data_IF_891722063085
#
_entry.id   IF_891722063085
#
_cell.length_a   1.000
_cell.length_b   1.000
_cell.length_c   1.000
_cell.angle_alpha   90.00
_cell.angle_beta   90.00
_cell.angle_gamma   90.00
#
_symmetry.space_group_name_H-M   'P 1'
#
loop_
_entity.id
_entity.type
_entity.pdbx_description
1 polymer ?
#
# COMPACT_ATOMS: atom_id res chain seq x y z
N UNK A 1 -36.80 14.85 16.41
CA UNK A 1 -36.60 15.29 14.57
C UNK A 1 -36.93 16.59 14.50
N UNK A 2 -36.14 17.36 13.85
CA UNK A 2 -36.07 18.99 13.86
C UNK A 2 -36.80 19.32 12.38
N UNK A 3 -37.92 19.29 12.36
CA UNK A 3 -38.67 20.07 10.70
C UNK A 3 -37.57 20.69 9.65
N UNK A 4 -37.89 20.03 8.60
CA UNK A 4 -37.32 20.44 7.27
C UNK A 4 -38.27 21.37 6.74
N UNK A 5 -37.34 23.10 6.69
CA UNK A 5 -37.83 23.63 5.20
C UNK A 5 -37.17 23.31 4.40
N UNK A 6 -38.10 23.27 3.02
CA UNK A 6 -37.36 23.49 1.51
C UNK A 6 -37.17 24.46 1.54
N UNK A 7 -35.94 24.94 0.56
CA UNK A 7 -35.74 25.64 -0.46
C UNK A 7 -34.54 26.60 0.13
N UNK A 8 -33.16 26.60 -0.29
CA UNK A 8 -32.91 27.31 -1.86
C UNK A 8 -31.89 26.14 -2.51
N UNK A 9 -32.40 26.78 -3.95
CA UNK A 9 -32.30 25.49 -4.93
C UNK A 9 -30.51 26.06 -5.31
N UNK A 10 -29.88 24.21 -5.43
CA UNK A 10 -29.04 24.24 -6.34
C UNK A 10 -28.71 24.26 -7.33
N UNK A 11 -28.10 25.57 -8.36
CA UNK A 11 -28.34 25.36 -9.52
C UNK A 11 -27.59 24.60 -10.08
N UNK A 12 -27.96 24.21 -11.54
CA UNK A 12 -27.58 23.67 -13.11
C UNK A 12 -28.08 22.36 -13.88
N UNK A 13 -28.19 22.20 -14.55
CA UNK A 13 -28.39 20.77 -15.15
C UNK A 13 -27.36 19.80 -14.86
N UNK A 14 -26.64 19.67 -14.51
CA UNK A 14 -25.74 19.27 -14.12
C UNK A 14 -26.03 17.85 -13.35
N UNK A 15 -26.75 18.31 -12.45
CA UNK A 15 -27.26 16.76 -11.05
C UNK A 15 -28.74 16.69 -11.18
N UNK A 16 -29.61 16.79 -12.49
CA UNK A 16 -30.78 16.32 -12.62
C UNK A 16 -30.40 14.85 -12.83
N UNK A 17 -29.52 13.92 -12.87
CA UNK A 17 -29.98 12.62 -13.12
C UNK A 17 -29.89 11.75 -11.16
N UNK A 18 -29.01 13.04 -10.45
CA UNK A 18 -28.96 12.23 -9.08
C UNK A 18 -30.39 12.96 -8.76
N UNK A 19 -30.86 13.80 -8.82
CA UNK A 19 -32.10 13.95 -8.13
C UNK A 19 -33.49 12.83 -8.43
N UNK A 20 -33.37 12.73 -9.75
CA UNK A 20 -34.10 11.56 -10.34
C UNK A 20 -33.81 10.08 -9.37
N UNK A 21 -32.61 9.81 -9.31
CA UNK A 21 -32.17 9.05 -9.00
C UNK A 21 -32.75 9.20 -7.36
N UNK A 22 -32.54 9.83 -6.37
CA UNK A 22 -32.95 10.27 -5.18
C UNK A 22 -34.51 10.07 -5.21
N UNK A 23 -35.22 10.79 -5.64
CA UNK A 23 -36.61 11.13 -5.94
C UNK A 23 -37.27 9.24 -6.33
N UNK A 24 -36.44 8.68 -7.22
CA UNK A 24 -36.64 6.86 -7.25
C UNK A 24 -36.18 6.20 -6.27
N UNK A 25 -35.62 6.80 -5.61
CA UNK A 25 -35.39 5.57 -4.25
C UNK A 25 -36.20 6.02 -3.30
N UNK A 26 -36.69 7.45 -3.11
CA UNK A 26 -37.83 7.71 -1.91
C UNK A 26 -39.19 7.11 -2.37
N UNK A 27 -39.45 7.22 -3.76
CA UNK A 27 -40.59 6.67 -4.31
C UNK A 27 -40.62 4.97 -4.37
N UNK A 28 -39.18 4.21 -4.25
CA UNK A 28 -38.88 2.89 -4.47
C UNK A 28 -39.18 2.15 -3.07
N UNK A 29 -39.18 3.23 -1.83
CA UNK A 29 -38.87 3.07 -0.34
C UNK A 29 -40.71 3.44 -0.09
N UNK A 30 -41.29 3.96 -0.38
CA UNK A 30 -42.72 3.97 -0.41
C UNK A 30 -44.09 3.02 -0.89
N UNK A 31 -43.32 2.43 -2.23
CA UNK A 31 -43.97 1.18 -3.01
C UNK A 31 -43.14 0.10 -2.47
N UNK A 32 -44.26 -0.62 -2.63
CA UNK A 32 -43.81 -2.48 -2.27
C UNK A 32 -42.80 -2.80 -2.80
N UNK A 33 -41.59 -4.04 -1.99
CA UNK A 33 -40.52 -4.29 -1.86
C UNK A 33 -40.28 -4.69 -3.62
N UNK A 34 -40.63 -4.90 -4.41
CA UNK A 34 -40.43 -5.60 -5.87
C UNK A 34 -40.01 -4.60 -6.82
N UNK A 35 -40.39 -3.31 -6.52
CA UNK A 35 -39.84 -2.55 -7.88
C UNK A 35 -38.16 -2.26 -8.25
N UNK A 36 -37.49 -2.50 -8.97
CA UNK A 36 -36.03 -2.68 -8.90
C UNK A 36 -35.24 -0.94 -8.97
N UNK A 37 -34.39 -1.05 -7.98
CA UNK A 37 -34.00 0.33 -7.36
C UNK A 37 -32.95 1.15 -8.60
N UNK A 38 -33.29 2.40 -8.62
CA UNK A 38 -32.74 3.15 -9.76
C UNK A 38 -31.02 3.11 -9.37
N UNK A 39 -30.57 2.92 -10.66
CA UNK A 39 -29.12 2.60 -10.92
C UNK A 39 -28.65 4.40 -10.44
N UNK A 40 -27.40 3.75 -9.69
CA UNK A 40 -27.22 5.28 -8.93
C UNK A 40 -26.29 5.92 -9.90
N UNK A 41 -26.04 6.86 -10.17
CA UNK A 41 -25.27 7.66 -11.34
C UNK A 41 -24.21 8.20 -10.49
N UNK A 42 -22.96 8.00 -11.43
CA UNK A 42 -21.65 8.28 -11.11
C UNK A 42 -21.06 9.61 -10.91
N UNK A 43 -21.15 9.68 -9.33
CA UNK A 43 -20.64 11.69 -9.63
C UNK A 43 -19.20 11.37 -9.15
N UNK A 44 -18.13 12.46 -9.52
CA UNK A 44 -17.01 12.70 -9.26
C UNK A 44 -16.86 12.98 -7.78
N UNK A 45 -15.63 12.85 -6.70
CA UNK A 45 -15.55 12.19 -5.74
C UNK A 45 -15.64 14.26 -5.22
N UNK A 46 -15.24 14.75 -5.95
CA UNK A 46 -15.26 16.77 -5.82
C UNK A 46 -16.27 17.20 -6.68
N UNK A 47 -17.92 16.35 -6.46
CA UNK A 47 -18.88 17.07 -6.92
C UNK A 47 -18.66 18.03 -5.74
N UNK A 48 -19.47 19.39 -6.15
CA UNK A 48 -19.63 20.40 -5.23
C UNK A 48 -21.03 19.96 -4.42
N UNK A 49 -21.76 19.61 -4.64
CA UNK A 49 -22.75 18.61 -3.70
C UNK A 49 -22.61 18.99 -2.21
N UNK A 50 -21.70 18.55 -1.83
CA UNK A 50 -21.32 18.74 -0.14
C UNK A 50 -21.04 20.05 -0.15
N UNK A 51 -20.29 20.82 -0.62
CA UNK A 51 -20.42 22.68 -0.67
C UNK A 51 -21.56 23.28 -0.87
N UNK A 52 -22.17 22.73 -1.88
CA UNK A 52 -23.46 23.12 -1.97
C UNK A 52 -24.84 23.04 -1.08
N UNK A 53 -24.83 21.96 -0.60
CA UNK A 53 -25.91 21.21 0.31
C UNK A 53 -25.03 21.70 1.99
N UNK A 54 -23.89 22.11 2.14
CA UNK A 54 -23.59 22.46 3.41
C UNK A 54 -23.39 21.34 4.15
N UNK A 55 -23.31 19.90 3.45
CA UNK A 55 -23.51 18.31 4.47
C UNK A 55 -22.06 17.61 4.67
N UNK A 56 -21.57 17.22 5.40
CA UNK A 56 -20.32 16.86 5.58
C UNK A 56 -20.99 15.44 5.48
N UNK A 57 -19.31 14.45 4.81
CA UNK A 57 -19.53 13.19 4.80
C UNK A 57 -19.65 12.77 6.54
N UNK A 58 -20.91 11.94 6.75
CA UNK A 58 -21.06 11.33 8.12
C UNK A 58 -19.74 10.45 8.74
N UNK A 59 -19.10 9.79 7.69
CA UNK A 59 -17.72 9.03 7.84
C UNK A 59 -17.07 9.27 6.25
N UNK A 60 -15.92 9.07 7.23
CA UNK A 60 -14.68 9.05 5.71
C UNK A 60 -14.36 7.94 6.57
N UNK A 61 -14.13 6.90 5.24
CA UNK A 61 -13.14 5.61 5.48
C UNK A 61 -12.26 5.57 4.77
N UNK A 62 -11.04 5.43 5.02
CA UNK A 62 -9.51 5.35 4.42
C UNK A 62 -9.05 3.68 5.31
N UNK A 63 -9.24 3.21 3.69
CA UNK A 63 -8.46 1.82 3.77
C UNK A 63 -6.62 2.16 3.17
N UNK A 64 -5.66 0.49 3.96
CA UNK A 64 -4.55 1.10 3.29
C UNK A 64 -3.98 2.45 3.89
N UNK A 65 -4.38 3.21 5.02
CA UNK A 65 -3.91 4.41 5.27
C UNK A 65 -2.44 5.26 5.27
N UNK A 66 -1.31 3.91 5.47
CA UNK A 66 -0.31 4.49 5.03
C UNK A 66 -0.05 5.34 4.12
N UNK A 67 -0.58 4.74 2.63
CA UNK A 67 -0.05 5.55 1.10
C UNK A 67 -0.60 6.90 1.64
N UNK A 68 -1.20 7.65 2.69
CA UNK A 68 -1.80 8.87 2.57
C UNK A 68 -0.77 9.29 4.09
N UNK A 69 0.02 8.88 4.43
CA UNK A 69 0.94 9.33 5.74
C UNK A 69 1.82 10.79 5.46
N UNK A 70 1.88 10.97 4.14
CA UNK A 70 2.85 11.94 4.07
C UNK A 70 1.91 13.19 3.75
N UNK A 71 2.05 14.20 5.08
CA UNK A 71 1.21 15.18 5.28
C UNK A 71 1.78 16.55 3.67
N UNK A 72 2.39 16.29 3.44
CA UNK A 72 3.08 17.22 1.80
C UNK A 72 2.77 16.45 0.81
N UNK A 73 1.96 15.36 0.97
CA UNK A 73 1.30 14.58 -0.11
C UNK A 73 0.34 15.41 -0.45
N UNK A 74 0.00 15.85 -2.20
CA UNK A 74 -1.22 16.45 -2.72
C UNK A 74 -2.04 15.38 -2.14
N UNK A 75 -2.56 13.89 -2.11
CA UNK A 75 -3.32 12.91 -1.33
C UNK A 75 -3.78 13.82 -0.57
N UNK A 76 -2.60 13.50 0.55
CA UNK A 76 -2.97 13.92 2.34
C UNK A 76 -3.89 15.23 2.08
N UNK A 77 -3.50 16.03 1.49
CA UNK A 77 -3.65 17.72 1.39
C UNK A 77 -5.32 17.80 1.07
N UNK A 78 -5.27 16.66 0.14
CA UNK A 78 -6.75 17.03 -0.44
C UNK A 78 -7.59 16.16 0.25
N UNK A 79 -7.32 15.13 0.96
CA UNK A 79 -8.33 14.48 2.05
C UNK A 79 -8.72 15.53 3.23
N UNK A 80 -7.78 16.07 3.67
CA UNK A 80 -7.65 16.89 4.63
C UNK A 80 -8.76 17.99 4.40
N UNK A 81 -9.05 17.99 3.04
CA UNK A 81 -10.03 19.31 2.47
C UNK A 81 -11.77 18.63 2.31
N UNK A 82 -11.50 17.35 2.64
CA UNK A 82 -12.83 16.44 2.32
C UNK A 82 -13.62 17.46 3.78
N UNK A 83 -14.93 17.54 3.56
CA UNK A 83 -16.01 17.77 4.80
C UNK A 83 -16.33 16.58 5.29
N UNK A 84 -15.34 15.73 6.53
CA UNK A 84 -16.47 14.88 7.32
C UNK A 84 -16.48 14.87 8.34
N UNK A 85 -17.56 14.41 9.13
CA UNK A 85 -17.60 14.41 10.95
C UNK A 85 -16.87 13.04 11.64
N UNK A 86 -16.65 11.80 10.91
CA UNK A 86 -15.95 11.17 11.73
C UNK A 86 -14.88 9.94 10.62
N UNK A 87 -14.17 9.62 11.02
CA UNK A 87 -13.08 8.84 10.11
C UNK A 87 -12.53 8.23 10.74
N UNK A 88 -12.53 6.94 10.10
CA UNK A 88 -12.29 5.70 10.35
C UNK A 88 -10.83 5.46 9.00
N UNK A 89 -9.52 5.14 10.33
CA UNK A 89 -8.00 4.57 9.33
C UNK A 89 -8.05 3.37 9.91
N UNK A 90 -7.88 2.76 8.58
CA UNK A 90 -7.48 0.63 8.58
C UNK A 90 -6.26 1.11 7.76
N UNK A 91 -5.42 0.11 8.24
CA UNK A 91 -4.30 -0.12 7.94
C UNK A 91 -3.56 -1.37 8.68
N UNK A 92 -2.66 -2.31 8.09
CA UNK A 92 -1.61 -3.71 8.61
C UNK A 92 -1.02 -2.64 9.18
N UNK A 93 -0.38 -1.52 8.85
CA UNK A 93 0.78 -1.60 9.25
C UNK A 93 0.57 0.34 9.81
N UNK A 94 0.68 0.16 10.98
CA UNK A 94 0.62 2.03 11.35
C UNK A 94 1.82 2.65 11.49
N UNK A 95 3.19 2.41 11.41
CA UNK A 95 4.37 2.57 11.24
C UNK A 95 5.25 1.97 10.46
N UNK A 96 5.31 2.50 9.31
CA UNK A 96 6.05 1.82 8.46
C UNK A 96 7.54 1.90 8.72
N UNK A 97 7.89 3.44 8.60
CA UNK A 97 9.31 3.75 8.65
C UNK A 97 9.66 4.42 9.64
N UNK A 98 9.53 5.67 10.11
CA UNK A 98 9.61 6.27 11.59
C UNK A 98 8.33 6.37 12.38
N UNK A 99 8.87 6.23 13.77
CA UNK A 99 8.14 6.79 14.73
C UNK A 99 6.88 7.88 14.83
N UNK A 100 7.07 8.88 14.10
CA UNK A 100 6.76 10.55 13.53
C UNK A 100 6.10 10.09 12.65
N UNK A 101 5.32 8.79 11.59
CA UNK A 101 4.71 8.71 10.34
C UNK A 101 3.47 8.38 10.94
N UNK A 102 2.90 8.22 12.11
CA UNK A 102 1.66 8.44 12.90
C UNK A 102 1.29 9.50 12.90
N UNK A 103 1.75 10.74 13.33
CA UNK A 103 1.54 11.74 13.14
C UNK A 103 0.67 11.89 11.48
N UNK A 104 0.94 11.62 10.42
CA UNK A 104 0.08 11.78 9.38
C UNK A 104 -1.66 10.47 9.44
N UNK A 105 -1.39 10.18 10.36
CA UNK A 105 -2.69 9.80 10.64
C UNK A 105 -3.36 10.33 11.63
N UNK A 106 -2.55 10.68 12.91
CA UNK A 106 -3.34 11.52 13.80
C UNK A 106 -3.79 12.80 13.31
N UNK A 107 -3.52 13.45 12.21
CA UNK A 107 -3.61 14.70 11.20
C UNK A 107 -5.53 14.22 10.95
N UNK A 108 -5.32 13.30 10.76
CA UNK A 108 -6.63 12.95 10.08
C UNK A 108 -8.18 13.01 11.77
N UNK A 109 -7.63 12.73 12.28
CA UNK A 109 -8.78 12.42 13.71
C UNK A 109 -9.39 13.91 14.28
N UNK A 110 -10.64 14.04 14.57
CA UNK A 110 -10.91 15.18 15.47
C UNK A 110 -10.44 15.09 16.56
N UNK A 111 -10.34 16.09 16.73
CA UNK A 111 -10.20 16.66 18.86
C UNK A 111 -8.88 16.49 19.21
N UNK A 112 -7.57 15.73 18.03
CA UNK A 112 -6.78 15.75 18.83
C UNK A 112 -5.99 17.05 19.24
N UNK A 113 -4.66 16.84 20.71
CA UNK A 113 -4.25 17.74 20.86
C UNK A 113 -2.88 18.84 19.97
N UNK A 114 -3.17 18.49 18.84
CA UNK A 114 -2.06 18.73 18.42
C UNK A 114 -2.04 19.68 16.84
N UNK A 115 -1.57 20.22 16.58
CA UNK A 115 -1.66 21.18 15.44
C UNK A 115 -0.46 20.96 14.64
N UNK A 116 0.54 20.51 14.74
CA UNK A 116 1.46 20.89 14.05
C UNK A 116 2.41 19.40 14.82
N UNK A 117 3.01 18.63 13.34
CA UNK A 117 4.08 17.74 13.66
C UNK A 117 5.03 17.81 14.89
N UNK A 118 5.49 19.14 14.63
CA UNK A 118 6.77 19.26 15.74
C UNK A 118 6.22 19.98 17.02
N UNK A 119 4.62 19.96 17.47
CA UNK A 119 4.18 19.86 18.95
C UNK A 119 3.89 18.88 19.03
N UNK A 120 3.59 17.47 18.49
CA UNK A 120 3.66 16.46 18.38
C UNK A 120 4.99 15.23 19.18
N UNK A 121 5.63 15.82 18.57
CA UNK A 121 7.42 15.65 18.46
C UNK A 121 7.83 15.80 20.09
N UNK A 122 7.51 17.09 20.28
CA UNK A 122 8.26 17.91 21.48
C UNK A 122 7.21 17.28 22.78
N UNK A 123 6.42 16.82 22.92
CA UNK A 123 5.66 15.67 23.96
C UNK A 123 6.06 14.48 23.82
N UNK A 124 6.63 13.38 22.80
CA UNK A 124 6.77 12.17 22.52
C UNK A 124 8.56 12.18 22.61
N UNK A 125 9.21 13.16 22.22
CA UNK A 125 10.51 12.77 21.87
C UNK A 125 11.54 14.12 22.11
N UNK A 126 12.64 14.25 21.80
CA UNK A 126 13.44 15.39 21.64
C UNK A 126 13.98 15.40 20.28
N UNK A 127 14.28 16.29 19.83
CA UNK A 127 15.19 17.03 18.87
C UNK A 127 16.38 17.45 18.86
N UNK A 128 17.19 16.50 17.91
CA UNK A 128 18.47 16.71 18.01
C UNK A 128 19.00 17.76 16.33
N UNK A 129 19.44 19.09 16.52
CA UNK A 129 19.36 19.44 15.16
C UNK A 129 18.05 18.89 13.94
N UNK A 130 18.64 18.54 12.73
CA UNK A 130 17.71 18.19 12.12
C UNK A 130 16.77 16.72 12.19
N UNK A 131 17.24 16.04 13.25
CA UNK A 131 16.86 14.43 12.93
C UNK A 131 16.15 14.72 14.91
N UNK A 132 14.88 13.64 14.52
CA UNK A 132 13.86 13.13 15.57
C UNK A 132 14.81 12.09 16.29
N UNK A 133 14.75 12.14 17.40
CA UNK A 133 15.32 10.53 17.81
C UNK A 133 13.81 10.16 18.06
N UNK A 134 14.17 8.42 18.49
CA UNK A 134 13.30 7.97 19.34
C UNK A 134 13.05 8.28 20.90
N UNK A 135 11.60 8.54 21.06
CA UNK A 135 11.15 8.66 22.66
C UNK A 135 11.95 7.52 23.29
N UNK A 136 11.98 8.35 24.39
CA UNK A 136 12.76 7.99 25.54
C UNK A 136 11.71 6.80 26.66
N UNK A 137 12.72 6.00 26.99
CA UNK A 137 11.30 4.56 28.15
C UNK A 137 9.89 5.67 28.31
N UNK A 138 10.04 6.73 29.25
CA UNK A 138 8.90 7.31 29.93
C UNK A 138 7.93 8.01 28.95
N UNK A 139 8.43 8.88 27.82
CA UNK A 139 7.71 9.27 26.56
C UNK A 139 7.15 8.44 25.77
N UNK A 140 7.93 7.24 25.79
CA UNK A 140 7.25 6.10 24.83
C UNK A 140 6.08 5.38 25.43
N UNK A 141 6.14 5.55 26.61
CA UNK A 141 4.55 4.42 27.58
C UNK A 141 3.96 5.32 27.41
N UNK A 142 4.07 7.29 27.57
CA UNK A 142 3.17 8.04 27.12
C UNK A 142 2.15 7.93 25.82
N UNK A 143 3.31 8.13 24.78
CA UNK A 143 3.17 7.67 23.20
C UNK A 143 1.70 6.26 23.52
N UNK A 144 2.48 5.09 23.95
CA UNK A 144 1.68 4.27 24.09
C UNK A 144 0.29 4.09 24.42
N UNK A 145 0.05 4.69 25.65
CA UNK A 145 -0.85 5.16 26.19
C UNK A 145 -2.03 5.77 25.19
N UNK A 146 -1.08 7.24 24.61
CA UNK A 146 -2.18 8.15 23.99
C UNK A 146 -2.50 7.01 22.94
N UNK A 147 -1.41 6.44 21.99
CA UNK A 147 -1.95 5.69 20.45
C UNK A 147 -3.67 4.68 21.41
N UNK A 148 -3.26 4.05 22.54
CA UNK A 148 -4.10 3.30 22.57
C UNK A 148 -5.87 4.19 23.09
N UNK A 149 -5.66 5.03 23.20
CA UNK A 149 -6.84 5.66 23.34
C UNK A 149 -7.81 6.05 21.95
N UNK A 150 -7.47 5.60 20.88
CA UNK A 150 -7.75 5.60 19.62
C UNK A 150 -7.64 4.37 18.76
N UNK A 151 -6.49 3.68 18.70
CA UNK A 151 -6.07 2.43 17.82
C UNK A 151 -6.99 1.52 18.59
N UNK A 152 -7.20 0.44 17.27
CA UNK A 152 -7.59 -0.73 18.03
C UNK A 152 -6.34 -1.90 17.57
N UNK A 153 -6.10 -2.84 17.79
CA UNK A 153 -5.24 -3.68 17.40
C UNK A 153 -5.24 -4.90 18.03
N UNK A 154 -5.62 -6.50 17.10
CA UNK A 154 -5.68 -7.45 17.68
C UNK A 154 -4.38 -8.12 17.38
N UNK A 155 -3.64 -9.04 18.73
CA UNK A 155 -2.48 -9.59 18.28
C UNK A 155 -2.71 -10.94 17.27
N UNK A 156 -1.78 -11.02 16.70
CA UNK A 156 -1.61 -12.41 15.61
C UNK A 156 -2.03 -13.95 16.67
N UNK A 157 -1.38 -13.78 17.58
CA UNK A 157 -1.89 -15.07 18.31
C UNK A 157 -3.85 -15.50 18.54
N UNK A 158 -4.42 -14.27 18.35
CA UNK A 158 -5.73 -14.80 18.21
C UNK A 158 -6.39 -15.37 17.01
N UNK A 159 -5.24 -15.39 15.83
CA UNK A 159 -5.71 -15.94 14.85
C UNK A 159 -5.17 -17.53 15.24
N UNK A 160 -6.17 -18.75 14.99
CA UNK A 160 -5.93 -20.42 14.78
C UNK A 160 -5.93 -20.66 13.56
N UNK A 161 -4.51 -20.38 13.11
CA UNK A 161 -3.74 -20.49 11.54
C UNK A 161 -3.06 -21.38 11.64
N UNK A 162 -2.27 -22.66 10.91
CA UNK A 162 -0.80 -23.04 11.23
C UNK A 162 0.04 -21.94 11.44
N UNK A 163 1.02 -22.35 11.55
CA UNK A 163 2.60 -21.38 11.53
C UNK A 163 2.96 -21.38 10.22
N UNK A 164 4.00 -19.95 10.43
CA UNK A 164 4.64 -20.34 8.92
C UNK A 164 6.09 -20.41 9.19
N UNK A 165 6.58 -21.31 8.24
CA UNK A 165 8.19 -21.56 8.37
C UNK A 165 9.17 -20.84 7.21
N UNK A 166 9.97 -19.72 7.83
CA UNK A 166 10.70 -19.01 7.03
C UNK A 166 12.22 -19.58 6.74
N UNK A 167 12.75 -19.68 6.03
CA UNK A 167 14.16 -20.46 5.58
C UNK A 167 14.13 -19.25 4.33
N UNK A 168 15.87 -19.11 4.81
CA UNK A 168 16.53 -18.12 3.90
C UNK A 168 17.80 -18.98 3.33
N UNK A 169 17.62 -18.54 1.92
CA UNK A 169 18.34 -20.10 0.76
C UNK A 169 19.47 -18.79 0.45
N UNK A 170 20.56 -19.04 0.74
CA UNK A 170 21.67 -18.10 0.03
C UNK A 170 22.48 -19.17 -0.84
N UNK A 171 22.94 -18.37 -2.02
CA UNK A 171 23.62 -18.86 -2.85
C UNK A 171 24.86 -17.91 -3.36
N UNK A 172 25.95 -18.45 -3.72
CA UNK A 172 27.02 -18.10 -4.33
C UNK A 172 26.74 -17.86 -5.55
N UNK A 173 27.20 -17.14 -5.91
CA UNK A 173 27.66 -16.64 -7.66
C UNK A 173 29.04 -17.42 -7.91
N UNK A 174 28.84 -17.96 -9.11
CA UNK A 174 29.92 -18.37 -9.92
C UNK A 174 30.78 -17.48 -10.52
N UNK A 175 32.13 -17.56 -11.09
CA UNK A 175 33.15 -16.57 -11.50
C UNK A 175 32.67 -15.71 -12.63
N UNK A 176 31.81 -16.53 -13.53
CA UNK A 176 31.15 -15.88 -14.56
C UNK A 176 30.61 -14.78 -14.39
N UNK A 177 29.46 -14.99 -13.34
CA UNK A 177 28.23 -14.24 -12.50
C UNK A 177 28.72 -13.18 -11.93
N UNK A 178 29.87 -13.38 -11.32
CA UNK A 178 30.64 -12.41 -10.25
C UNK A 178 31.48 -11.50 -10.89
N UNK A 179 32.39 -11.89 -12.04
CA UNK A 179 32.68 -11.15 -13.42
C UNK A 179 31.36 -9.74 -14.51
N UNK A 180 30.36 -10.41 -14.28
CA UNK A 180 29.82 -9.49 -14.66
C UNK A 180 28.87 -8.66 -13.88
N UNK A 181 28.73 -8.98 -12.51
CA UNK A 181 28.27 -8.18 -11.78
C UNK A 181 29.30 -6.90 -11.32
N UNK A 182 30.97 -7.71 -11.18
CA UNK A 182 31.65 -6.47 -11.35
C UNK A 182 32.05 -5.52 -12.63
N UNK A 183 31.84 -6.03 -14.06
CA UNK A 183 31.25 -5.28 -15.35
C UNK A 183 30.27 -4.58 -15.14
N UNK A 184 29.29 -4.70 -15.35
CA UNK A 184 28.07 -3.81 -15.03
C UNK A 184 27.83 -3.09 -13.92
N UNK A 185 28.51 -3.07 -12.78
CA UNK A 185 28.39 -1.92 -11.96
C UNK A 185 29.21 -1.27 -11.91
N UNK A 186 30.82 -1.49 -12.77
CA UNK A 186 31.49 -0.62 -13.06
C UNK A 186 30.83 0.34 -14.55
N UNK A 187 29.98 -0.08 -15.00
CA UNK A 187 29.67 0.25 -16.33
C UNK A 187 28.24 1.74 -15.38
N UNK A 188 27.93 1.24 -14.62
CA UNK A 188 26.86 1.72 -13.90
C UNK A 188 27.47 3.59 -13.50
N UNK A 189 28.99 3.15 -12.61
CA UNK A 189 29.74 4.19 -12.28
C UNK A 189 29.79 5.11 -13.02
N UNK A 190 30.20 4.58 -14.19
CA UNK A 190 31.00 4.85 -15.51
C UNK A 190 30.03 6.42 -15.87
N UNK A 191 28.52 5.34 -16.57
CA UNK A 191 27.62 6.55 -16.79
C UNK A 191 26.95 7.45 -15.92
N UNK A 192 27.03 6.73 -14.60
CA UNK A 192 26.64 8.10 -13.43
C UNK A 192 27.12 9.16 -13.30
N UNK A 193 28.50 9.02 -13.74
CA UNK A 193 30.01 10.24 -13.84
C UNK A 193 29.13 11.10 -15.11
N UNK A 194 28.91 10.12 -16.63
CA UNK A 194 28.64 11.09 -17.47
C UNK A 194 27.37 12.04 -17.32
N UNK A 195 25.92 11.86 -16.34
CA UNK A 195 25.03 12.11 -16.70
C UNK A 195 25.15 13.41 -15.50
N UNK A 196 26.37 13.91 -14.92
CA UNK A 196 26.22 14.46 -14.23
C UNK A 196 25.08 14.40 -13.05
N UNK A 197 24.49 13.29 -12.39
CA UNK A 197 23.17 13.22 -11.32
C UNK A 197 24.19 13.65 -9.92
N UNK A 198 22.73 14.85 -9.40
CA UNK A 198 23.23 15.31 -8.41
C UNK A 198 23.73 14.23 -7.09
N UNK A 199 24.74 14.27 -6.23
CA UNK A 199 24.51 13.21 -5.24
C UNK A 199 25.96 12.31 -5.70
N UNK A 200 26.36 12.22 -6.38
CA UNK A 200 27.33 10.69 -7.04
C UNK A 200 28.35 10.99 -6.47
N UNK A 201 28.95 12.13 -5.96
CA UNK A 201 30.09 12.08 -4.81
C UNK A 201 30.33 11.31 -3.61
N UNK A 202 28.63 11.92 -3.23
CA UNK A 202 28.45 11.07 -1.80
C UNK A 202 28.31 9.71 -1.62
N UNK A 203 28.01 8.61 -2.43
CA UNK A 203 28.50 7.34 -2.28
C UNK A 203 29.13 6.78 -1.97
N UNK A 204 29.54 7.32 -0.37
CA UNK A 204 30.54 6.60 0.26
C UNK A 204 30.38 4.85 0.13
N UNK A 205 31.78 4.46 -0.01
CA UNK A 205 32.07 2.96 0.02
C UNK A 205 32.41 2.15 1.52
N UNK A 206 31.69 3.27 2.09
CA UNK A 206 31.69 2.79 3.58
C UNK A 206 30.31 1.77 3.64
N UNK A 207 31.00 0.38 4.65
CA UNK A 207 29.71 -1.23 4.89
C UNK A 207 28.74 -0.41 5.70
N UNK A 208 27.75 0.66 4.75
CA UNK A 208 26.09 0.24 5.19
C UNK A 208 25.64 -0.81 3.95
N UNK A 209 25.46 -2.13 4.58
CA UNK A 209 24.53 -2.67 3.76
C UNK A 209 23.20 -2.28 3.15
N UNK A 210 22.59 -0.85 3.55
CA UNK A 210 21.32 -0.57 3.20
C UNK A 210 21.73 0.53 2.39
N UNK A 211 23.05 0.97 1.67
CA UNK A 211 23.49 1.75 0.87
C UNK A 211 23.90 0.88 -0.17
N UNK A 212 24.20 -0.34 0.02
CA UNK A 212 24.77 -1.36 -0.77
C UNK A 212 23.90 -1.88 -1.49
N UNK A 213 22.66 -2.36 -0.95
CA UNK A 213 21.49 -2.90 -1.27
C UNK A 213 20.85 -1.74 -2.48
N UNK A 214 20.66 -0.50 -2.15
CA UNK A 214 20.22 0.67 -2.82
C UNK A 214 20.79 0.84 -4.35
N UNK A 215 22.19 0.63 -4.04
CA UNK A 215 23.36 0.69 -4.66
C UNK A 215 22.95 -0.75 -6.32
N UNK A 216 23.16 -1.78 -5.54
CA UNK A 216 22.79 -2.98 -6.26
C UNK A 216 21.64 -3.12 -7.15
N UNK A 217 20.10 -2.50 -6.60
CA UNK A 217 19.04 -2.38 -7.40
C UNK A 217 19.07 -1.63 -8.19
N UNK A 218 19.82 -0.34 -7.96
CA UNK A 218 19.86 0.84 -9.08
C UNK A 218 20.79 0.32 -10.40
N UNK A 219 21.92 -0.38 -10.18
CA UNK A 219 23.05 -1.26 -10.68
C UNK A 219 21.86 -2.17 -11.65
N UNK A 220 21.29 -3.26 -11.41
CA UNK A 220 20.37 -3.64 -11.80
C UNK A 220 19.17 -2.61 -12.91
N UNK A 221 18.58 -2.39 -12.25
CA UNK A 221 17.82 -0.94 -12.97
C UNK A 221 18.18 -0.72 -14.48
N UNK A 222 19.39 -0.22 -14.46
CA UNK A 222 20.18 0.76 -15.19
C UNK A 222 20.85 -0.66 -16.40
N UNK A 223 21.49 -1.83 -15.54
CA UNK A 223 21.88 -3.20 -16.84
C UNK A 223 20.37 -3.37 -17.39
N UNK A 224 19.40 -3.33 -16.73
CA UNK A 224 18.28 -3.45 -17.82
C UNK A 224 17.64 -2.58 -18.79
N UNK A 225 17.63 -1.62 -18.39
CA UNK A 225 17.47 -0.31 -19.41
C UNK A 225 17.14 1.30 -18.63
N UNK A 226 18.13 2.21 -19.11
CA UNK A 226 18.79 3.29 -18.84
C UNK A 226 17.37 3.81 -18.27
N UNK A 227 16.11 4.45 -19.31
CA UNK A 227 15.27 4.62 -18.06
C UNK A 227 14.43 3.94 -17.14
N UNK A 228 14.64 2.70 -16.71
CA UNK A 228 14.40 2.21 -15.71
C UNK A 228 15.22 3.15 -14.44
N UNK A 229 16.06 3.53 -13.90
CA UNK A 229 16.52 4.55 -13.17
C UNK A 229 15.42 5.87 -12.55
N UNK A 230 14.69 5.55 -13.37
CA UNK A 230 13.57 6.56 -12.95
C UNK A 230 12.52 5.93 -11.91
N UNK A 231 12.08 4.71 -11.80
CA UNK A 231 11.38 4.02 -11.84
C UNK A 231 11.69 3.53 -10.43
N UNK A 232 11.25 3.91 -8.93
CA UNK A 232 11.24 2.99 -7.83
C UNK A 232 10.35 1.77 -7.89
N UNK A 233 11.34 0.39 -8.16
CA UNK A 233 10.81 -0.51 -8.28
C UNK A 233 9.79 -1.59 -8.04
N UNK A 234 8.72 -1.89 -9.09
CA UNK A 234 8.01 -2.63 -9.23
C UNK A 234 8.45 -3.70 -10.64
N UNK A 235 9.51 -4.10 -10.98
CA UNK A 235 9.69 -4.80 -11.89
C UNK A 235 8.48 -5.74 -12.58
N UNK A 236 7.92 -5.74 -13.22
CA UNK A 236 6.88 -6.29 -14.30
C UNK A 236 7.95 -7.28 -14.90
N UNK A 237 9.04 -6.95 -15.66
CA UNK A 237 9.90 -7.73 -16.49
C UNK A 237 10.70 -8.62 -15.57
N UNK A 238 11.30 -8.45 -14.35
CA UNK A 238 11.38 -9.58 -14.02
C UNK A 238 10.50 -11.04 -13.68
N UNK A 239 9.37 -10.46 -13.22
CA UNK A 239 8.15 -11.55 -13.48
C UNK A 239 8.46 -12.26 -14.77
N UNK A 240 8.72 -11.74 -15.77
CA UNK A 240 8.87 -12.24 -16.88
C UNK A 240 10.00 -13.33 -17.64
N UNK A 241 11.14 -13.13 -16.80
CA UNK A 241 12.53 -14.03 -16.98
C UNK A 241 11.80 -14.94 -15.72
N UNK A 242 10.94 -14.90 -14.68
CA UNK A 242 11.21 -16.39 -13.53
C UNK A 242 9.63 -17.23 -14.33
N UNK A 243 8.76 -16.64 -15.18
CA UNK A 243 7.95 -17.07 -15.91
C UNK A 243 8.48 -17.71 -17.02
N UNK A 244 9.35 -17.92 -17.47
CA UNK A 244 10.34 -18.16 -18.95
C UNK A 244 10.54 -19.32 -18.68
N UNK A 245 11.49 -19.01 -17.23
CA UNK A 245 12.34 -20.02 -16.01
C UNK A 245 12.04 -21.15 -15.94
N UNK A 246 10.68 -21.10 -15.54
CA UNK A 246 9.19 -21.96 -15.29
C UNK A 246 9.00 -22.86 -16.26
N UNK A 247 8.65 -22.14 -17.47
CA UNK A 247 8.27 -22.79 -18.40
C UNK A 247 9.50 -23.35 -19.16
N UNK A 248 10.60 -23.23 -19.12
CA UNK A 248 11.50 -23.83 -19.63
C UNK A 248 11.78 -24.99 -18.76
N UNK A 249 12.06 -24.84 -17.16
CA UNK A 249 12.41 -25.83 -16.44
C UNK A 249 11.20 -27.04 -15.95
N UNK A 250 9.87 -26.51 -15.98
CA UNK A 250 8.69 -27.45 -15.54
C UNK A 250 7.84 -27.54 -16.68
N UNK A 251 7.59 -26.95 -17.60
CA UNK A 251 6.58 -26.91 -18.73
C UNK A 251 5.43 -26.46 -17.96
N UNK A 252 5.62 -25.40 -16.99
CA UNK A 252 4.52 -24.86 -16.01
C UNK A 252 4.29 -23.36 -16.79
N UNK A 253 2.87 -23.17 -17.03
CA UNK A 253 2.57 -21.67 -17.13
C UNK A 253 1.88 -21.07 -15.89
N UNK A 254 2.91 -19.68 -15.63
CA UNK A 254 2.58 -18.77 -14.39
C UNK A 254 1.37 -18.00 -14.32
N UNK A 255 0.38 -18.07 -13.50
CA UNK A 255 -0.24 -16.79 -13.77
C UNK A 255 0.38 -15.91 -13.43
N UNK A 256 -0.36 -14.50 -13.83
CA UNK A 256 0.55 -12.90 -13.16
C UNK A 256 -0.70 -12.27 -12.29
N UNK A 257 0.09 -11.65 -11.44
CA UNK A 257 -0.81 -10.56 -10.94
C UNK A 257 0.01 -9.29 -10.76
N UNK A 258 -0.33 -8.63 -11.86
CA UNK A 258 1.05 -7.03 -11.52
C UNK A 258 0.23 -5.82 -11.92
N UNK A 259 0.63 -4.94 -11.94
CA UNK A 259 -0.08 -3.72 -12.81
C UNK A 259 -0.32 -3.41 -13.97
N UNK A 260 -0.11 -4.07 -14.92
CA UNK A 260 -0.44 -4.65 -16.30
C UNK A 260 -1.94 -5.38 -16.71
N UNK A 261 -2.32 -6.29 -15.76
CA UNK A 261 -3.20 -6.84 -15.27
C UNK A 261 -4.43 -5.89 -15.31
N UNK A 262 -5.62 -6.01 -16.44
CA UNK A 262 -6.83 -4.75 -16.14
C UNK A 262 -7.64 -5.04 -14.78
N UNK A 263 -8.15 -4.07 -14.65
CA UNK A 263 -8.84 -4.22 -12.97
C UNK A 263 -10.15 -5.18 -13.34
N UNK A 264 -10.45 -5.41 -13.97
CA UNK A 264 -11.63 -6.38 -14.17
C UNK A 264 -11.42 -8.14 -14.46
N UNK A 265 -9.90 -7.66 -14.62
CA UNK A 265 -9.58 -9.36 -15.41
C UNK A 265 -8.45 -9.88 -14.00
N UNK A 266 -8.53 -8.81 -12.87
CA UNK A 266 -7.83 -9.41 -11.29
C UNK A 266 -8.75 -10.40 -10.94
N UNK A 267 -10.09 -10.46 -10.48
CA UNK A 267 -10.83 -11.16 -9.86
C UNK A 267 -10.63 -12.41 -10.71
N UNK A 268 -10.97 -12.43 -12.20
CA UNK A 268 -11.27 -13.72 -12.81
C UNK A 268 -9.26 -14.23 -12.66
N UNK A 269 -8.87 -13.99 -12.82
CA UNK A 269 -6.93 -14.47 -12.88
C UNK A 269 -6.91 -15.35 -11.40
N UNK A 270 -7.36 -14.50 -10.29
CA UNK A 270 -7.14 -14.97 -9.06
C UNK A 270 -7.84 -16.15 -8.83
N UNK A 271 -9.52 -15.98 -9.41
CA UNK A 271 -10.22 -17.04 -9.28
C UNK A 271 -9.98 -18.13 -10.09
N UNK A 272 -9.52 -18.54 -11.27
CA UNK A 272 -8.74 -19.39 -11.89
C UNK A 272 -7.80 -19.93 -11.45
N UNK A 273 -6.39 -19.09 -10.98
CA UNK A 273 -5.59 -19.47 -10.47
C UNK A 273 -6.02 -20.49 -8.77
N UNK A 274 -7.05 -19.85 -7.94
CA UNK A 274 -7.78 -20.66 -7.02
C UNK A 274 -8.18 -21.69 -7.23
N UNK A 275 -8.87 -22.26 -8.40
CA UNK A 275 -9.87 -23.54 -8.64
C UNK A 275 -8.98 -24.16 -9.49
N UNK A 276 -7.91 -23.99 -9.71
CA UNK A 276 -6.66 -24.86 -10.43
C UNK A 276 -6.39 -26.19 -9.58
N UNK A 277 -6.16 -26.94 -10.29
CA UNK A 277 -5.95 -28.31 -9.85
C UNK A 277 -4.69 -28.26 -8.89
N UNK A 278 -4.96 -29.34 -7.24
CA UNK A 278 -3.28 -29.18 -7.02
C UNK A 278 -2.67 -30.08 -7.61
N UNK A 279 -1.05 -29.85 -7.64
CA UNK A 279 -0.39 -28.57 -7.09
C UNK A 279 -0.76 -27.27 -8.51
N UNK A 280 -1.25 -26.57 -7.14
CA UNK A 280 -1.48 -25.42 -7.97
C UNK A 280 -0.15 -24.74 -8.90
N UNK A 281 -0.13 -24.07 -10.21
CA UNK A 281 0.98 -23.61 -11.24
C UNK A 281 0.86 -22.04 -10.03
N UNK A 282 2.57 -21.57 -10.05
CA UNK A 282 2.97 -20.73 -9.85
C UNK A 282 2.01 -19.60 -10.11
N UNK A 283 2.24 -18.43 -9.08
CA UNK A 283 1.27 -16.95 -9.60
C UNK A 283 2.68 -16.31 -9.14
N UNK A 284 2.98 -15.20 -9.94
CA UNK A 284 3.89 -14.30 -10.04
C UNK A 284 3.24 -12.77 -9.73
N UNK A 285 3.45 -12.44 -8.59
CA UNK A 285 2.90 -11.20 -7.78
C UNK A 285 4.14 -9.61 -7.79
N UNK A 286 3.57 -8.60 -8.45
CA UNK A 286 4.41 -8.04 -7.48
C UNK A 286 4.37 -6.80 -6.52
N UNK A 287 5.03 -6.63 -5.40
CA UNK A 287 4.61 -5.88 -4.09
C UNK A 287 3.52 -5.01 -4.18
N UNK A 288 3.70 -4.05 -5.38
CA UNK A 288 2.32 -2.85 -5.55
C UNK A 288 1.13 -3.27 -6.21
N UNK A 289 1.21 -4.18 -6.85
CA UNK A 289 -0.07 -4.44 -7.54
C UNK A 289 -0.87 -5.43 -6.86
N UNK A 290 -0.60 -5.56 -5.59
CA UNK A 290 -1.38 -6.46 -4.47
C UNK A 290 -2.11 -5.52 -3.44
N UNK A 291 -1.71 -4.61 -3.41
CA UNK A 291 -1.90 -3.80 -2.67
C UNK A 291 -3.97 -3.74 -2.17
N UNK A 292 -4.16 -3.72 -1.11
CA UNK A 292 -5.31 -3.89 -0.46
C UNK A 292 -6.39 -4.95 -0.59
N UNK A 293 -5.58 -6.18 -0.18
CA UNK A 293 -6.28 -7.53 0.27
C UNK A 293 -6.81 -8.41 -0.48
N UNK A 294 -5.82 -8.93 -1.69
CA UNK A 294 -5.85 -9.94 -2.68
C UNK A 294 -5.55 -10.99 -1.59
N UNK A 295 -7.22 -12.28 -1.65
CA UNK A 295 -6.50 -13.52 -0.83
C UNK A 295 -5.81 -14.79 -1.89
N UNK A 296 -4.36 -14.94 -1.70
CA UNK A 296 -4.13 -16.59 -2.02
C UNK A 296 -3.78 -17.44 -1.32
N UNK A 297 -5.26 -17.78 -0.28
CA UNK A 297 -5.15 -18.83 0.14
C UNK A 297 -4.61 -20.60 0.12
N UNK A 298 -4.94 -20.73 -1.18
CA UNK A 298 -5.16 -21.63 -2.27
C UNK A 298 -3.60 -22.12 -2.73
N UNK A 299 -2.87 -21.18 -1.90
CA UNK A 299 -1.24 -21.35 -1.79
C UNK A 299 -0.66 -22.22 -0.35
N UNK A 300 0.36 -22.23 -0.24
CA UNK A 300 1.39 -22.66 1.13
C UNK A 300 2.57 -22.34 1.00
N UNK A 301 3.10 -22.06 -0.32
CA UNK A 301 4.13 -21.50 -0.33
C UNK A 301 4.78 -20.23 -1.19
N UNK A 302 5.22 -19.48 -0.33
CA UNK A 302 5.39 -17.70 -0.78
C UNK A 302 7.41 -18.10 -1.04
N UNK A 303 7.29 -17.58 -2.30
CA UNK A 303 9.22 -17.28 -2.76
C UNK A 303 9.19 -15.69 -3.08
N UNK A 304 10.04 -15.21 -1.72
CA UNK A 304 10.53 -13.64 -2.36
C UNK A 304 12.31 -13.65 -2.94
N UNK A 305 11.39 -12.69 -4.14
CA UNK A 305 12.91 -12.58 -4.95
C UNK A 305 13.93 -11.66 -4.96
N UNK A 306 13.12 -11.03 -4.27
CA UNK A 306 14.06 -10.00 -3.41
C UNK A 306 13.52 -9.59 -2.59
N UNK A 307 14.30 -8.23 -1.87
CA UNK A 307 14.47 -7.92 -0.23
C UNK A 307 13.88 -6.47 -0.61
N UNK A 308 12.65 -5.96 0.32
CA UNK A 308 12.15 -4.80 0.44
C UNK A 308 12.89 -3.72 1.08
N UNK A 309 12.45 -2.71 0.76
CA UNK A 309 13.49 -1.66 1.93
C UNK A 309 12.29 -1.83 3.51
N UNK A 310 11.04 -2.26 3.25
CA UNK A 310 10.29 -2.20 4.60
C UNK A 310 10.09 -3.85 4.97
N UNK A 311 10.10 -3.77 6.48
CA UNK A 311 10.32 -5.70 6.86
C UNK A 311 8.36 -5.61 6.96
N UNK A 312 7.35 -4.36 7.14
CA UNK A 312 5.91 -4.34 6.71
C UNK A 312 5.42 -4.60 5.37
N UNK A 313 6.49 -4.20 4.06
CA UNK A 313 6.22 -4.75 2.98
C UNK A 313 5.65 -6.26 2.71
N UNK A 314 7.16 -7.30 3.44
CA UNK A 314 7.33 -8.01 3.55
C UNK A 314 6.33 -9.06 3.98
N UNK A 315 5.93 -8.62 5.28
CA UNK A 315 4.56 -8.91 6.04
C UNK A 315 3.61 -8.85 5.27
N UNK A 316 3.11 -7.92 4.90
CA UNK A 316 1.71 -7.81 4.11
C UNK A 316 1.56 -8.71 3.03
N UNK A 317 3.08 -8.99 1.76
CA UNK A 317 3.27 -9.95 0.92
C UNK A 317 2.83 -11.64 1.23
N UNK A 318 3.70 -11.54 2.48
CA UNK A 318 3.30 -13.09 3.24
C UNK A 318 1.30 -13.41 3.96
N UNK A 319 0.89 -12.35 4.59
CA UNK A 319 -0.18 -12.25 4.29
C UNK A 319 -1.18 -12.34 4.06
N UNK A 320 -0.68 -12.88 2.42
CA UNK A 320 -1.84 -13.72 1.40
C UNK A 320 -2.25 -14.85 1.34
N UNK A 321 -1.07 -15.43 1.79
CA UNK A 321 -1.34 -17.05 1.87
C UNK A 321 -1.48 -17.09 3.41
N UNK A 322 -0.70 -16.78 4.17
CA UNK A 322 -0.89 -16.86 6.07
C UNK A 322 -1.94 -15.90 6.65
N UNK A 323 -2.85 -16.24 6.43
CA UNK A 323 -4.43 -15.52 6.75
C UNK A 323 -5.31 -16.77 6.95
N UNK A 324 -6.76 -15.97 7.65
CA UNK A 324 -7.81 -17.01 8.75
C UNK A 324 -8.06 -17.70 7.24
N UNK A 325 -8.56 -19.07 7.52
CA UNK A 325 -8.70 -20.12 6.53
C UNK A 325 -7.87 -20.64 5.79
N UNK A 326 -6.46 -20.31 6.40
CA UNK A 326 -5.37 -21.25 5.32
C UNK A 326 -5.36 -22.29 6.61
N UNK A 327 -5.65 -23.75 6.00
CA UNK A 327 -5.36 -24.64 6.55
C UNK A 327 -3.93 -25.89 6.36
N UNK A 328 -3.03 -25.12 5.92
CA UNK A 328 -1.89 -25.85 5.23
C UNK A 328 -0.56 -24.75 6.13
N UNK A 329 0.68 -25.37 6.70
CA UNK A 329 1.96 -24.91 7.07
C UNK A 329 1.86 -23.73 6.18
N UNK A 330 2.56 -22.26 5.94
CA UNK A 330 2.74 -21.73 5.20
C UNK A 330 4.38 -21.80 5.49
N UNK A 331 5.09 -21.83 4.12
CA UNK A 331 6.34 -21.88 3.92
C UNK A 331 6.94 -20.43 2.96
N UNK A 332 7.89 -19.96 3.96
CA UNK A 332 8.32 -18.76 2.97
C UNK A 332 9.87 -18.59 2.70
#
# INVERSE_FOLDING_TARGET
MPSYSRRTGLPSSKYAALRQWVDGVEAANDTQPSKKMPERPVLSLFSPIYEDTGRPFPYLILDEVQFVKNQLSKTHQAIKQLPYGAVICASGTILPNQWTDVYGFISFLAGHPFYTEQEFVRVFASRYGNRVRDPPPTKRARLIKFLLAFTIRHPASILHIPDAVYTTVRFDLNAVEEDHVVYFTAKFYEAMRFMKVPGLSAIQTDDDAINAQANAVRAQQWAGHPALFKVISKFVEFLDLVAEAFIRTTKTLAFRFDGTVKEGDRHTTRGAWSNSKSPHPPILVTAGAGGAGMNLQAGNHVVRCERWWTESEEMQADARCHRKNQAKQVRV
#
